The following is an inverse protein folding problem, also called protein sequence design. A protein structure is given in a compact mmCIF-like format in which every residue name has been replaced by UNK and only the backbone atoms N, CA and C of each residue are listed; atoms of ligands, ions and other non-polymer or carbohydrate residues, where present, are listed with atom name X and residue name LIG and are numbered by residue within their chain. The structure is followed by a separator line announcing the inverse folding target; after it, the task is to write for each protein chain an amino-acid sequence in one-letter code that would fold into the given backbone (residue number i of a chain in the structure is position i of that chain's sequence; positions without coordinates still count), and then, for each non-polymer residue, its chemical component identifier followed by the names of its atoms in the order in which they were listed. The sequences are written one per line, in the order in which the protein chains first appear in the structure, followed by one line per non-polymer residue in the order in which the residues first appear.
data_IF_909465688926
#
_entry.id   IF_909465688926
#
_cell.length_a   1.000
_cell.length_b   1.000
_cell.length_c   1.000
_cell.angle_alpha   90.00
_cell.angle_beta   90.00
_cell.angle_gamma   90.00
#
_symmetry.space_group_name_H-M   'P 1'
#
loop_
_entity.id
_entity.type
_entity.pdbx_description
1 polymer ?
#
# COMPACT_ATOMS: atom_id res chain seq x y z
N UNK A 1 -9.63 -56.28 -0.05
CA UNK A 1 -8.40 -56.63 0.90
C UNK A 1 -7.72 -54.95 1.16
N UNK A 2 -8.26 -54.03 1.89
CA UNK A 2 -7.25 -53.34 2.94
C UNK A 2 -5.87 -53.32 2.52
N UNK A 3 -5.63 -51.95 2.99
CA UNK A 3 -5.42 -51.18 4.04
C UNK A 3 -4.67 -49.52 3.53
N UNK A 4 -5.66 -48.48 3.76
CA UNK A 4 -5.73 -47.59 4.97
C UNK A 4 -3.61 -47.31 5.12
N UNK A 5 -3.38 -45.91 4.68
CA UNK A 5 -2.52 -45.07 5.43
C UNK A 5 -3.43 -43.72 5.63
N UNK A 6 -3.68 -43.10 7.18
CA UNK A 6 -3.92 -42.36 7.80
C UNK A 6 -2.67 -41.47 8.39
N UNK A 7 -1.87 -40.34 7.32
CA UNK A 7 -0.72 -39.74 8.10
C UNK A 7 -1.43 -38.43 8.91
N UNK A 8 -1.26 -38.73 9.97
CA UNK A 8 -1.31 -37.54 11.25
C UNK A 8 0.34 -36.41 10.89
N UNK A 9 -0.43 -35.38 10.90
CA UNK A 9 0.78 -34.78 11.30
C UNK A 9 0.70 -33.48 12.47
N UNK A 10 0.94 -34.11 13.52
CA UNK A 10 0.69 -33.23 15.10
C UNK A 10 1.80 -32.14 15.24
N UNK A 11 1.20 -31.10 14.94
CA UNK A 11 2.37 -29.99 15.19
C UNK A 11 2.50 -29.74 16.71
N UNK A 12 3.89 -29.59 17.24
CA UNK A 12 4.15 -29.83 18.62
C UNK A 12 4.92 -28.00 18.96
N UNK A 13 4.02 -27.57 19.26
CA UNK A 13 4.49 -26.17 19.52
C UNK A 13 5.31 -26.42 20.80
N UNK A 14 6.29 -26.08 21.09
CA UNK A 14 6.92 -25.85 22.21
C UNK A 14 7.46 -24.72 22.55
N UNK A 15 6.43 -24.17 23.81
CA UNK A 15 6.97 -22.94 24.55
C UNK A 15 7.58 -23.14 25.31
N UNK A 16 8.98 -22.35 24.90
CA UNK A 16 9.93 -21.52 26.26
C UNK A 16 9.61 -20.48 26.97
N UNK A 17 8.62 -20.77 28.33
CA UNK A 17 9.15 -19.82 29.02
C UNK A 17 10.03 -19.25 29.78
N UNK A 18 10.87 -18.28 29.89
CA UNK A 18 11.82 -17.82 30.79
C UNK A 18 10.98 -16.63 31.40
N UNK A 19 11.18 -17.24 32.60
CA UNK A 19 10.80 -16.61 34.14
C UNK A 19 11.98 -15.62 34.53
N UNK A 20 11.78 -14.10 34.42
CA UNK A 20 12.85 -13.46 35.52
C UNK A 20 11.64 -12.44 36.47
N UNK A 21 12.53 -13.17 37.88
CA UNK A 21 12.10 -12.90 38.40
C UNK A 21 12.08 -11.37 39.31
N UNK A 22 11.31 -10.64 39.68
CA UNK A 22 11.59 -9.47 40.37
C UNK A 22 12.22 -9.19 41.40
N UNK A 23 13.09 -8.09 41.37
CA UNK A 23 13.93 -7.67 42.92
C UNK A 23 13.52 -6.12 43.22
N UNK A 24 12.24 -6.12 44.18
CA UNK A 24 12.33 -5.07 44.68
C UNK A 24 13.56 -4.06 45.41
N UNK A 25 13.14 -2.45 45.56
CA UNK A 25 14.55 -2.07 46.06
C UNK A 25 14.29 -0.87 45.98
N UNK A 26 13.98 0.19 46.46
CA UNK A 26 14.48 1.61 47.34
C UNK A 26 14.29 2.69 46.66
N UNK A 27 13.45 3.92 47.33
CA UNK A 27 13.34 5.10 47.35
C UNK A 27 14.68 5.38 47.28
N UNK A 28 14.94 6.97 46.76
CA UNK A 28 15.40 7.87 47.62
C UNK A 28 14.97 9.20 46.58
N UNK A 29 14.36 10.77 47.08
CA UNK A 29 14.00 11.73 46.78
C UNK A 29 15.07 12.49 46.92
N UNK A 30 15.47 13.17 46.09
CA UNK A 30 16.18 14.03 46.12
C UNK A 30 16.15 15.45 45.20
N UNK A 31 15.23 16.70 45.92
CA UNK A 31 15.42 18.05 45.26
C UNK A 31 16.30 18.49 44.76
N UNK A 32 16.89 19.38 44.20
CA UNK A 32 17.90 20.44 44.09
C UNK A 32 17.45 21.30 42.73
N UNK A 33 17.44 22.63 43.78
CA UNK A 33 17.49 24.18 43.21
C UNK A 33 17.86 24.42 41.88
N UNK A 34 17.13 25.53 41.26
CA UNK A 34 17.62 25.87 40.22
C UNK A 34 18.46 26.73 40.34
N UNK A 35 19.55 26.88 39.75
CA UNK A 35 20.42 28.42 39.61
C UNK A 35 20.04 28.93 37.96
N UNK A 36 19.97 30.10 37.95
CA UNK A 36 20.44 30.73 36.63
C UNK A 36 21.54 31.29 36.14
N UNK A 37 21.79 31.09 35.12
CA UNK A 37 23.13 31.35 34.21
C UNK A 37 22.58 31.49 32.82
N UNK A 38 22.83 32.78 32.54
CA UNK A 38 22.63 33.56 31.83
C UNK A 38 22.74 33.07 30.27
N UNK A 39 22.08 33.65 29.21
CA UNK A 39 21.77 33.52 28.10
C UNK A 39 23.28 33.68 27.35
N UNK A 40 23.72 32.95 26.60
CA UNK A 40 24.20 33.44 25.38
C UNK A 40 24.14 33.37 23.85
N UNK A 41 23.23 33.99 23.11
CA UNK A 41 22.63 34.18 22.45
C UNK A 41 23.84 33.54 21.11
N UNK A 42 23.58 32.20 20.64
CA UNK A 42 24.52 31.74 19.17
C UNK A 42 22.66 32.39 18.37
N UNK A 43 23.18 32.78 17.46
CA UNK A 43 22.90 33.02 15.62
C UNK A 43 22.42 31.80 15.16
N UNK A 44 21.88 30.97 15.39
CA UNK A 44 21.52 30.05 14.55
C UNK A 44 21.06 30.68 12.81
N UNK A 45 21.77 30.97 12.17
CA UNK A 45 21.45 31.09 10.97
C UNK A 45 20.22 30.07 10.25
N UNK A 46 18.99 30.46 10.61
CA UNK A 46 17.82 29.49 9.70
C UNK A 46 18.23 29.78 8.56
N UNK A 47 19.15 28.44 8.24
CA UNK A 47 18.93 28.42 5.96
C UNK A 47 17.65 28.20 5.94
N UNK A 48 16.82 29.15 5.64
CA UNK A 48 15.35 29.06 4.85
C UNK A 48 15.78 27.79 3.65
N UNK A 49 14.70 26.11 3.72
CA UNK A 49 14.78 25.82 2.75
C UNK A 49 14.17 26.22 1.81
N UNK A 50 14.85 26.95 0.95
CA UNK A 50 13.79 26.65 -0.48
C UNK A 50 13.01 25.92 -1.06
N UNK A 51 11.78 25.66 -0.59
CA UNK A 51 11.04 25.14 -1.28
C UNK A 51 11.06 25.22 -3.12
N UNK A 52 11.73 23.91 -3.79
CA UNK A 52 11.64 23.97 -5.23
C UNK A 52 10.32 24.00 -5.96
N UNK A 53 9.44 24.51 -6.77
CA UNK A 53 7.91 24.49 -7.34
C UNK A 53 8.83 23.77 -8.74
N UNK A 54 7.56 23.24 -9.02
CA UNK A 54 7.94 22.76 -10.66
C UNK A 54 7.56 23.82 -11.16
N UNK A 55 8.05 23.91 -12.74
CA UNK A 55 7.85 24.37 -13.56
C UNK A 55 6.25 24.67 -13.99
N UNK A 56 5.38 24.79 -14.60
CA UNK A 56 4.69 24.88 -15.61
C UNK A 56 4.94 23.96 -16.60
N UNK A 57 4.32 22.71 -17.70
CA UNK A 57 4.74 22.60 -18.23
C UNK A 57 3.68 23.04 -19.85
N UNK A 58 4.95 23.07 -20.75
CA UNK A 58 4.37 23.39 -22.07
C UNK A 58 3.35 21.89 -22.48
N UNK A 59 1.99 22.60 -23.50
CA UNK A 59 1.05 21.30 -23.04
C UNK A 59 1.70 20.36 -24.12
N UNK A 60 2.50 19.91 -24.70
CA UNK A 60 3.10 19.23 -26.14
C UNK A 60 4.04 18.65 -25.93
N UNK A 61 4.76 18.23 -24.68
CA UNK A 61 5.52 17.56 -24.10
C UNK A 61 5.78 16.09 -24.25
N UNK A 62 6.36 15.21 -24.95
CA UNK A 62 6.19 13.91 -25.39
C UNK A 62 7.50 13.01 -24.52
N UNK A 63 7.10 12.17 -23.36
CA UNK A 63 8.81 11.44 -22.75
C UNK A 63 9.72 11.21 -24.33
N UNK A 64 10.81 11.24 -23.87
CA UNK A 64 12.16 10.72 -24.75
C UNK A 64 11.84 11.37 -26.19
N UNK A 65 11.45 12.15 -26.29
CA UNK A 65 10.82 12.67 -28.16
C UNK A 65 11.73 14.44 -27.50
N UNK A 66 11.09 14.96 -26.60
CA UNK A 66 11.23 16.57 -26.30
C UNK A 66 12.59 16.76 -25.73
N UNK A 67 14.07 17.59 -26.23
CA UNK A 67 15.03 17.66 -25.48
C UNK A 67 15.10 19.03 -25.34
N UNK A 68 15.72 18.97 -24.55
CA UNK A 68 16.31 21.01 -24.08
C UNK A 68 17.89 21.03 -24.44
N UNK A 69 18.14 22.01 -25.11
CA UNK A 69 19.47 22.58 -24.89
C UNK A 69 20.04 23.34 -24.10
N UNK A 70 19.20 23.47 -22.50
CA UNK A 70 19.64 23.94 -21.92
C UNK A 70 20.59 23.24 -20.53
N UNK A 71 21.48 23.94 -19.95
CA UNK A 71 22.43 23.15 -19.23
C UNK A 71 22.09 22.76 -17.85
N UNK A 72 21.33 22.04 -17.90
CA UNK A 72 20.93 21.34 -16.23
C UNK A 72 22.00 21.09 -15.53
N UNK A 73 21.20 21.41 -14.18
CA UNK A 73 21.95 21.32 -12.38
C UNK A 73 21.71 20.55 -11.79
N UNK A 74 22.65 20.02 -11.24
CA UNK A 74 21.77 18.97 -9.66
C UNK A 74 20.73 19.48 -8.83
N UNK A 75 19.80 18.61 -8.94
CA UNK A 75 18.82 19.32 -7.68
C UNK A 75 18.36 18.43 -6.56
N UNK A 76 18.13 18.21 -5.50
CA UNK A 76 17.99 17.93 -4.99
C UNK A 76 15.91 18.43 -4.30
N UNK A 77 15.06 17.23 -4.50
CA UNK A 77 14.06 17.38 -3.70
C UNK A 77 13.57 17.13 -2.51
N UNK A 78 13.33 17.54 -1.45
CA UNK A 78 13.20 17.00 -0.20
C UNK A 78 11.98 16.77 0.08
N UNK A 79 11.29 15.54 0.54
CA UNK A 79 10.04 15.03 0.62
C UNK A 79 9.49 14.99 2.17
N UNK A 80 10.25 15.86 3.26
CA UNK A 80 10.07 16.47 3.96
C UNK A 80 8.88 17.82 4.24
N UNK A 81 8.90 18.20 2.93
CA UNK A 81 8.52 19.35 2.47
C UNK A 81 7.03 18.86 1.52
N UNK A 82 5.69 19.56 1.24
CA UNK A 82 5.01 19.00 0.16
C UNK A 82 5.33 20.02 -0.88
N UNK A 83 5.34 19.11 -2.45
CA UNK A 83 5.61 19.65 -3.21
C UNK A 83 4.92 19.64 -4.63
N UNK A 84 4.93 20.77 -5.49
CA UNK A 84 3.82 19.90 -6.73
C UNK A 84 4.47 19.75 -7.81
N UNK A 85 5.62 19.22 -7.97
CA UNK A 85 6.19 18.65 -8.50
C UNK A 85 6.05 17.12 -8.72
N UNK A 86 5.29 16.77 -7.64
CA UNK A 86 5.13 15.27 -7.14
C UNK A 86 3.68 14.92 -6.99
N UNK A 87 2.77 13.95 -7.90
CA UNK A 87 2.02 13.52 -7.43
C UNK A 87 1.89 12.30 -6.89
N UNK A 88 1.34 12.19 -5.81
CA UNK A 88 1.39 11.50 -4.77
C UNK A 88 0.18 10.30 -4.63
N UNK A 89 0.29 9.15 -4.96
CA UNK A 89 -1.06 8.08 -4.99
C UNK A 89 -0.87 7.19 -3.99
N UNK A 90 -1.98 6.94 -3.72
CA UNK A 90 -2.59 5.96 -1.89
C UNK A 90 -2.21 6.78 -0.87
N UNK A 91 -2.55 6.44 0.06
CA UNK A 91 -2.20 6.95 1.38
C UNK A 91 -1.10 6.93 1.88
N UNK A 92 -0.30 8.38 1.30
CA UNK A 92 1.12 9.12 1.28
C UNK A 92 1.03 10.45 2.46
N UNK A 93 1.67 10.86 3.25
CA UNK A 93 1.80 12.16 3.64
C UNK A 93 3.24 12.49 3.89
N UNK A 94 3.68 13.50 3.75
CA UNK A 94 4.65 14.52 3.71
C UNK A 94 4.98 14.94 5.70
N UNK A 95 5.94 14.77 5.96
CA UNK A 95 6.13 14.80 7.40
C UNK A 95 7.87 15.21 7.27
N UNK A 96 7.46 16.05 8.69
CA UNK A 96 9.27 16.15 8.96
C UNK A 96 10.43 15.44 8.79
N UNK A 97 10.40 14.56 8.41
CA UNK A 97 10.95 13.30 8.25
C UNK A 97 11.13 12.64 6.74
N UNK A 98 10.39 13.01 6.10
CA UNK A 98 10.13 12.50 4.50
C UNK A 98 8.65 12.37 4.18
N UNK A 99 8.33 11.49 3.59
CA UNK A 99 7.35 11.06 2.82
C UNK A 99 6.82 9.98 3.26
N UNK A 100 5.47 9.37 3.92
CA UNK A 100 5.61 8.29 4.50
C UNK A 100 5.26 7.45 3.63
N UNK A 101 5.53 6.24 2.83
CA UNK A 101 5.10 5.27 1.71
C UNK A 101 5.64 3.52 2.20
N UNK A 102 4.37 3.58 3.43
CA UNK A 102 4.15 2.34 4.06
C UNK A 102 3.05 1.25 3.22
N UNK A 103 1.86 1.84 2.54
CA UNK A 103 1.40 1.15 2.10
C UNK A 103 1.17 0.25 0.61
N UNK A 104 0.96 -0.57 0.19
CA UNK A 104 1.05 -1.61 -0.85
C UNK A 104 0.81 -0.58 -2.06
N UNK A 105 1.47 -0.56 -3.39
CA UNK A 105 1.22 0.21 -4.28
C UNK A 105 0.95 1.99 -4.24
N UNK A 106 1.73 2.18 -2.74
CA UNK A 106 1.77 3.48 -2.56
C UNK A 106 2.51 4.38 -4.03
N UNK A 107 2.47 5.05 -4.70
CA UNK A 107 3.05 5.61 -5.55
C UNK A 107 3.10 7.01 -5.65
N UNK A 108 4.70 7.59 -5.98
CA UNK A 108 5.73 9.26 -6.72
C UNK A 108 5.18 9.09 -8.00
N UNK A 109 5.05 9.99 -8.61
CA UNK A 109 5.08 10.31 -10.36
C UNK A 109 5.41 11.67 -10.38
N UNK A 110 6.45 11.65 -11.32
CA UNK A 110 7.08 13.00 -11.19
C UNK A 110 7.45 12.67 -13.11
N UNK A 111 7.68 14.61 -13.51
CA UNK A 111 8.07 14.93 -14.80
C UNK A 111 9.40 15.99 -14.77
N UNK A 112 9.76 15.87 -16.05
CA UNK A 112 10.97 16.97 -16.11
C UNK A 112 12.00 16.66 -16.86
N UNK A 113 12.81 17.16 -17.68
CA UNK A 113 14.22 17.23 -18.30
C UNK A 113 15.19 17.14 -17.40
N UNK A 114 15.72 15.41 -17.48
CA UNK A 114 16.59 14.97 -16.60
C UNK A 114 18.09 14.28 -17.88
N UNK A 115 19.15 14.39 -17.05
CA UNK A 115 20.51 13.52 -17.57
C UNK A 115 20.89 13.00 -16.12
N UNK A 116 22.16 12.18 -16.83
CA UNK A 116 22.62 11.43 -15.70
C UNK A 116 21.99 10.75 -14.75
N UNK A 117 22.56 10.43 -13.61
CA UNK A 117 21.44 9.48 -12.34
C UNK A 117 20.18 10.20 -12.03
N UNK A 118 19.25 9.37 -11.71
CA UNK A 118 18.19 9.55 -10.41
C UNK A 118 18.23 8.86 -9.78
N UNK A 119 18.49 9.75 -8.15
CA UNK A 119 18.48 8.63 -7.14
C UNK A 119 17.74 8.83 -5.93
N UNK A 120 17.20 8.36 -5.79
CA UNK A 120 15.77 8.48 -4.49
C UNK A 120 16.33 7.97 -3.18
N UNK A 121 16.87 8.86 -2.47
CA UNK A 121 16.70 8.62 -0.92
C UNK A 121 15.92 7.81 -0.10
N UNK A 122 16.53 6.74 0.43
CA UNK A 122 15.15 6.13 1.27
C UNK A 122 15.80 6.16 2.87
N UNK A 123 14.75 5.71 3.72
CA UNK A 123 14.74 4.93 4.87
C UNK A 123 13.76 3.82 5.28
N UNK A 124 14.21 2.71 5.36
CA UNK A 124 13.35 1.69 5.66
C UNK A 124 13.47 1.12 7.14
N UNK A 125 12.34 0.67 7.75
CA UNK A 125 12.90 -0.35 8.84
C UNK A 125 13.35 -1.53 8.87
N UNK A 126 13.04 -2.62 7.64
CA UNK A 126 13.21 -3.80 7.23
C UNK A 126 13.59 -3.38 5.51
N UNK A 127 13.54 -4.87 4.73
CA UNK A 127 12.99 -5.01 3.12
C UNK A 127 12.04 -4.11 2.66
N UNK A 128 12.25 -3.38 1.73
CA UNK A 128 11.10 -2.45 0.99
C UNK A 128 11.43 -2.54 -0.68
N UNK A 129 10.47 -3.20 -1.10
CA UNK A 129 11.06 -2.99 -2.69
C UNK A 129 10.15 -1.63 -3.31
N UNK A 130 10.54 -1.69 -4.27
CA UNK A 130 9.92 -0.53 -5.37
C UNK A 130 10.19 -1.18 -7.14
N UNK A 131 9.13 -1.04 -7.73
CA UNK A 131 9.06 -0.86 -9.06
C UNK A 131 9.39 0.34 -9.56
N UNK A 132 9.73 0.82 -10.28
CA UNK A 132 9.72 2.08 -11.35
C UNK A 132 9.58 1.88 -12.74
N UNK A 133 9.07 2.93 -13.40
CA UNK A 133 8.14 3.06 -14.52
C UNK A 133 9.04 4.16 -14.80
N UNK A 134 9.31 4.07 -16.07
CA UNK A 134 9.77 5.50 -16.85
C UNK A 134 9.04 5.13 -18.59
N UNK A 135 9.04 6.62 -18.66
CA UNK A 135 7.47 7.14 -19.83
C UNK A 135 6.30 6.03 -20.03
N UNK A 136 6.06 5.40 -19.03
CA UNK A 136 5.19 4.37 -18.93
C UNK A 136 5.69 2.56 -18.75
N UNK A 137 6.97 2.45 -19.17
CA UNK A 137 7.60 1.51 -19.26
C UNK A 137 8.09 0.78 -17.84
N UNK A 138 7.43 -0.14 -17.91
CA UNK A 138 8.27 -1.11 -16.31
C UNK A 138 9.48 -1.36 -16.15
N UNK A 139 10.78 -0.80 -15.68
CA UNK A 139 12.28 -1.49 -15.63
C UNK A 139 12.26 -2.62 -14.72
N UNK A 140 13.42 -3.32 -15.47
CA UNK A 140 13.32 -5.01 -15.56
C UNK A 140 13.60 -4.92 -13.74
N UNK A 141 14.51 -3.75 -13.21
CA UNK A 141 15.60 -3.75 -12.11
C UNK A 141 14.44 -3.79 -10.81
N UNK A 142 14.32 -4.90 -10.07
CA UNK A 142 13.35 -4.96 -8.54
C UNK A 142 14.64 -4.00 -7.85
N UNK A 143 14.12 -2.60 -7.55
CA UNK A 143 14.60 -1.98 -6.26
C UNK A 143 14.86 -2.08 -5.26
N UNK A 144 15.84 -2.16 -4.10
CA UNK A 144 15.15 -2.93 -2.99
C UNK A 144 15.90 -2.19 -1.62
N UNK A 145 15.54 -1.71 -0.77
CA UNK A 145 16.50 -0.58 0.25
C UNK A 145 16.18 -1.31 1.61
N UNK A 146 17.04 -1.40 2.90
CA UNK A 146 17.27 -1.80 4.01
C UNK A 146 17.76 -0.69 4.57
N UNK A 147 17.10 -0.21 5.81
CA UNK A 147 18.10 1.17 6.02
C UNK A 147 17.71 2.51 5.61
N UNK A 148 18.99 2.73 5.54
CA UNK A 148 19.10 4.57 5.00
C UNK A 148 20.08 4.22 3.82
N UNK A 149 19.51 4.53 2.57
CA UNK A 149 20.36 3.98 1.31
C UNK A 149 19.77 4.75 0.03
N UNK A 150 20.53 5.22 -0.97
CA UNK A 150 20.43 5.87 -2.35
C UNK A 150 20.17 4.78 -3.07
N UNK A 151 19.18 5.13 -3.77
CA UNK A 151 18.70 3.50 -5.14
C UNK A 151 19.36 5.22 -6.30
N UNK A 152 19.99 4.20 -7.43
CA UNK A 152 19.90 4.71 -8.60
C UNK A 152 18.23 4.09 -9.21
N UNK A 153 17.27 4.61 -9.46
CA UNK A 153 15.95 4.38 -10.14
C UNK A 153 16.17 4.61 -11.68
N UNK A 154 16.93 5.37 -11.90
CA UNK A 154 16.90 5.18 -13.78
C UNK A 154 17.99 6.33 -14.10
N UNK A 155 18.96 5.99 -15.08
CA UNK A 155 19.91 7.01 -15.95
C UNK A 155 19.90 7.02 -16.74
N UNK A 156 20.07 8.31 -17.48
CA UNK A 156 19.77 8.99 -18.71
C UNK A 156 21.11 9.46 -19.31
N UNK A 157 20.99 8.84 -20.76
CA UNK A 157 22.01 9.97 -21.90
C UNK A 157 21.18 10.83 -22.53
N UNK A 158 22.01 12.40 -22.45
CA UNK A 158 21.35 13.40 -22.61
C UNK A 158 20.31 14.01 -22.31
N UNK A 159 19.81 15.34 -22.91
CA UNK A 159 18.67 16.13 -21.69
C UNK A 159 17.51 15.71 -22.23
N UNK A 160 16.70 15.19 -21.82
CA UNK A 160 15.50 14.71 -22.34
C UNK A 160 14.30 14.58 -21.24
N UNK A 161 12.94 15.12 -21.37
CA UNK A 161 11.99 14.57 -20.72
C UNK A 161 11.41 13.47 -20.86
N UNK A 162 11.37 13.17 -19.26
CA UNK A 162 10.66 11.68 -19.08
C UNK A 162 9.79 11.75 -17.82
N UNK A 163 9.10 11.32 -17.56
CA UNK A 163 8.21 10.64 -16.65
C UNK A 163 8.31 9.91 -15.86
N UNK A 164 8.42 9.85 -14.64
CA UNK A 164 8.85 8.52 -13.37
C UNK A 164 7.69 8.28 -12.26
N UNK A 165 7.26 6.75 -12.31
CA UNK A 165 6.21 6.54 -11.46
C UNK A 165 7.32 5.77 -10.65
N UNK A 166 7.16 5.52 -9.12
CA UNK A 166 7.79 4.82 -8.45
C UNK A 166 6.68 4.36 -7.49
N UNK A 167 6.44 2.78 -7.76
CA UNK A 167 5.58 2.00 -6.73
C UNK A 167 6.20 1.21 -5.70
N UNK A 168 5.56 0.84 -4.61
CA UNK A 168 6.22 0.25 -3.34
C UNK A 168 5.52 -0.63 -3.91
N UNK A 169 6.29 -2.19 -3.20
CA UNK A 169 5.86 -3.91 -3.63
C UNK A 169 4.92 -4.08 -2.60
N UNK A 170 5.28 -3.74 -1.33
CA UNK A 170 5.51 -4.40 0.08
C UNK A 170 4.17 -3.73 0.39
N UNK A 171 3.81 -4.14 1.72
CA UNK A 171 2.78 -4.26 2.57
C UNK A 171 3.34 -3.38 3.36
N UNK A 172 2.17 -2.71 4.59
CA UNK A 172 2.35 -2.12 5.77
C UNK A 172 2.86 -2.76 6.85
N UNK A 173 2.69 -4.56 6.70
CA UNK A 173 3.28 -5.61 8.22
C UNK A 173 4.64 -6.04 7.76
N UNK A 174 5.07 -5.93 7.12
CA UNK A 174 6.31 -5.64 6.84
C UNK A 174 7.21 -4.85 7.29
N UNK A 175 7.19 -4.04 6.54
CA UNK A 175 8.19 -2.28 6.71
C UNK A 175 7.39 -1.20 6.70
N UNK A 176 8.19 -0.36 7.34
CA UNK A 176 7.83 1.01 7.01
C UNK A 176 8.86 1.71 6.42
N UNK A 177 8.60 2.54 5.00
CA UNK A 177 9.28 3.37 4.43
C UNK A 177 9.02 4.72 4.79
N UNK A 178 10.14 5.59 4.75
CA UNK A 178 10.20 7.37 4.33
C UNK A 178 10.90 7.50 2.83
N UNK A 179 10.46 7.62 1.87
CA UNK A 179 11.40 8.44 1.27
C UNK A 179 11.61 9.65 1.71
N UNK A 180 13.03 9.95 1.56
CA UNK A 180 13.92 11.23 2.20
C UNK A 180 14.11 12.69 1.14
N UNK A 181 14.21 12.07 -0.65
CA UNK A 181 14.86 12.86 -1.07
C UNK A 181 14.53 12.35 -2.29
N UNK A 182 14.63 12.88 -3.69
CA UNK A 182 15.04 12.85 -4.56
C UNK A 182 16.09 13.63 -5.38
N UNK A 183 17.39 12.87 -5.71
CA UNK A 183 18.39 14.03 -6.53
C UNK A 183 18.43 13.71 -7.38
N UNK A 184 18.62 14.60 -8.57
CA UNK A 184 18.76 14.16 -9.55
C UNK A 184 19.63 15.49 -10.44
N UNK A 185 20.31 15.39 -12.00
CA UNK A 185 20.94 15.85 -12.73
C UNK A 185 19.27 17.00 -13.45
N UNK A 186 19.46 18.09 -13.29
CA UNK A 186 17.76 18.52 -14.55
C UNK A 186 16.80 19.41 -13.80
N UNK A 187 15.46 19.38 -14.22
CA UNK A 187 14.41 20.18 -13.09
C UNK A 187 12.88 19.66 -13.48
N UNK A 188 12.17 19.41 -12.55
CA UNK A 188 11.00 18.77 -12.56
C UNK A 188 9.97 19.77 -12.98
N UNK A 189 8.94 19.78 -13.80
CA UNK A 189 7.67 20.25 -13.80
C UNK A 189 6.81 20.40 -12.72
N UNK A 190 5.55 21.17 -13.20
CA UNK A 190 4.39 20.39 -12.01
C UNK A 190 4.16 19.37 -12.25
N UNK A 191 3.59 18.03 -11.62
CA UNK A 191 3.26 16.59 -11.76
C UNK A 191 2.35 16.76 -12.78
N UNK A 192 2.03 15.24 -13.14
CA UNK A 192 1.68 14.82 -14.29
C UNK A 192 -0.07 15.06 -13.32
N UNK A 193 -1.14 15.16 -14.19
CA UNK A 193 -2.12 15.39 -13.47
C UNK A 193 -2.66 13.85 -12.90
N UNK A 194 -4.09 14.18 -12.46
CA UNK A 194 -4.54 12.44 -11.60
C UNK A 194 -5.28 11.92 -12.85
N UNK A 195 -5.49 10.59 -12.78
CA UNK A 195 -6.15 10.14 -13.49
C UNK A 195 -7.75 10.25 -13.00
N UNK A 196 -8.27 10.15 -14.09
CA UNK A 196 -9.90 10.21 -14.17
C UNK A 196 -10.67 9.28 -12.84
N UNK A 197 -10.00 7.99 -12.97
CA UNK A 197 -10.87 6.83 -12.46
C UNK A 197 -10.02 6.98 -10.92
N UNK A 198 -10.57 6.57 -9.68
CA UNK A 198 -10.20 6.05 -8.67
C UNK A 198 -10.43 5.00 -8.18
N UNK A 199 -9.76 4.04 -7.01
CA UNK A 199 -10.39 2.76 -6.63
C UNK A 199 -9.70 2.72 -5.54
N UNK A 200 -10.39 2.25 -4.34
CA UNK A 200 -9.91 1.68 -3.39
C UNK A 200 -10.51 0.57 -3.32
N UNK A 201 -9.02 -0.41 -2.64
CA UNK A 201 -9.36 -1.65 -2.29
C UNK A 201 -8.75 -1.85 -0.57
N UNK A 202 -9.28 -3.01 -0.11
CA UNK A 202 -9.94 -3.21 1.69
C UNK A 202 -9.50 -4.53 1.46
N UNK A 203 -8.42 -4.76 1.89
CA UNK A 203 -8.23 -6.22 1.93
C UNK A 203 -7.22 -6.83 2.85
N UNK A 204 -6.60 -8.27 3.06
CA UNK A 204 -5.63 -8.79 3.40
C UNK A 204 -5.10 -9.29 2.43
N UNK A 205 -3.72 -10.56 2.29
CA UNK A 205 -3.10 -11.31 2.27
C UNK A 205 -3.06 -11.41 0.38
N UNK A 206 -4.48 -11.62 0.20
CA UNK A 206 -4.79 -11.77 -1.49
C UNK A 206 -4.79 -10.44 -2.13
N UNK A 207 -5.28 -9.50 -1.05
CA UNK A 207 -5.21 -8.09 -2.06
C UNK A 207 -3.77 -7.41 -1.84
N UNK A 208 -3.24 -7.89 -0.92
CA UNK A 208 -1.88 -7.17 -1.11
C UNK A 208 -0.58 -7.75 -2.05
N UNK A 209 -1.15 -9.31 -2.50
CA UNK A 209 -0.28 -10.60 -3.12
C UNK A 209 0.63 -10.76 -2.41
N UNK A 210 0.86 -11.00 -1.46
CA UNK A 210 1.81 -12.01 -0.61
C UNK A 210 2.28 -13.28 -1.02
N UNK A 211 3.20 -13.10 -1.10
CA UNK A 211 4.07 -14.61 -1.81
C UNK A 211 4.12 -14.70 -3.09
N UNK A 212 3.06 -13.82 -4.36
CA UNK A 212 2.70 -14.27 -5.46
C UNK A 212 4.03 -13.90 -6.53
N UNK A 213 5.11 -13.83 -5.99
CA UNK A 213 6.77 -13.79 -7.00
C UNK A 213 7.35 -15.40 -6.43
N UNK A 214 7.24 -15.55 -5.10
CA UNK A 214 7.71 -16.91 -4.30
C UNK A 214 7.12 -18.20 -5.33
N UNK A 215 7.99 -19.30 -5.01
CA UNK A 215 8.08 -20.35 -5.38
C UNK A 215 6.86 -21.39 -4.52
N UNK A 216 5.58 -22.22 -4.88
CA UNK A 216 4.99 -22.84 -3.65
C UNK A 216 5.94 -23.78 -2.35
N UNK A 217 7.11 -23.88 -2.78
CA UNK A 217 8.04 -24.41 -1.83
C UNK A 217 8.96 -24.20 -1.12
N UNK A 218 8.68 -22.28 -1.23
CA UNK A 218 9.48 -21.39 -0.25
C UNK A 218 8.51 -21.74 0.65
N UNK A 219 9.59 -21.76 1.61
CA UNK A 219 9.10 -21.54 3.08
C UNK A 219 8.14 -20.15 3.84
N UNK A 220 7.18 -20.34 3.79
CA UNK A 220 5.99 -19.10 4.11
C UNK A 220 6.95 -18.52 5.36
N UNK A 221 6.73 -17.64 6.11
CA UNK A 221 6.63 -16.23 5.77
C UNK A 221 7.08 -15.48 6.47
N UNK A 222 9.01 -15.62 6.78
CA UNK A 222 9.67 -14.71 7.80
C UNK A 222 10.79 -13.61 6.73
N UNK A 223 10.47 -13.81 5.27
CA UNK A 223 11.34 -13.25 4.50
C UNK A 223 10.32 -12.69 3.17
N UNK A 224 8.90 -12.43 4.01
CA UNK A 224 7.63 -12.17 2.40
C UNK A 224 8.18 -11.03 1.69
N UNK A 225 8.71 -9.95 2.05
CA UNK A 225 9.50 -8.82 1.37
C UNK A 225 9.79 -9.09 0.09
N UNK A 226 10.81 -10.06 0.04
CA UNK A 226 11.20 -10.37 -1.26
C UNK A 226 10.50 -11.49 -2.07
N UNK A 227 9.30 -11.76 -1.54
CA UNK A 227 8.42 -12.53 -2.46
C UNK A 227 7.20 -12.09 -2.78
N UNK A 228 6.88 -10.74 -2.23
CA UNK A 228 5.67 -9.78 -2.56
C UNK A 228 6.03 -8.94 -4.06
N UNK A 229 5.24 -8.73 -4.88
CA UNK A 229 4.81 -7.41 -5.73
C UNK A 229 3.54 -7.42 -5.58
N UNK A 230 3.23 -6.34 -5.10
CA UNK A 230 1.94 -5.61 -5.21
C UNK A 230 1.18 -5.09 -6.53
N UNK A 231 2.69 -4.64 -7.75
CA UNK A 231 2.28 -3.83 -8.67
C UNK A 231 1.98 -5.49 -9.48
N UNK A 232 2.01 -6.38 -9.20
CA UNK A 232 1.23 -7.75 -9.90
C UNK A 232 0.27 -8.14 -9.10
N UNK A 233 -0.22 -7.48 -8.12
CA UNK A 233 -1.67 -7.43 -7.48
C UNK A 233 -2.86 -7.66 -8.34
N UNK A 234 -4.40 -8.84 -8.49
CA UNK A 234 -5.18 -8.23 -9.42
C UNK A 234 -5.65 -7.17 -9.24
N UNK A 235 -5.59 -6.15 -7.83
CA UNK A 235 -6.12 -5.17 -7.16
C UNK A 235 -5.27 -4.02 -8.62
N UNK A 236 -3.72 -3.48 -8.56
CA UNK A 236 -2.93 -2.90 -9.23
C UNK A 236 -3.26 -3.16 -10.63
N UNK A 237 -3.02 -4.36 -11.28
CA UNK A 237 -3.72 -4.84 -12.69
C UNK A 237 -4.82 -4.55 -13.25
N UNK A 238 -5.82 -4.44 -12.32
CA UNK A 238 -7.05 -3.70 -12.79
C UNK A 238 -6.90 -2.35 -12.60
N UNK A 239 -6.47 -1.69 -11.82
CA UNK A 239 -6.56 -0.14 -12.29
C UNK A 239 -5.25 0.32 -13.57
N UNK A 240 -4.59 -0.14 -13.77
CA UNK A 240 -3.54 -0.28 -15.26
C UNK A 240 -4.30 -0.16 -15.98
N UNK A 241 -5.08 -1.28 -16.10
CA UNK A 241 -6.01 -1.90 -17.59
C UNK A 241 -7.18 -0.44 -17.49
N UNK A 242 -7.58 -0.13 -16.34
CA UNK A 242 -8.53 1.06 -16.64
C UNK A 242 -8.08 2.35 -16.20
N UNK A 243 -6.67 2.53 -16.53
CA UNK A 243 -5.61 3.88 -15.94
C UNK A 243 -6.42 4.68 -14.96
N UNK A 244 -6.92 3.76 -13.93
CA UNK A 244 -7.19 4.81 -12.63
C UNK A 244 -5.77 4.75 -11.91
N UNK A 245 -6.17 5.82 -10.69
CA UNK A 245 -5.37 5.65 -9.53
C UNK A 245 -6.08 4.89 -8.25
N UNK A 246 -5.05 4.06 -7.38
CA UNK A 246 -5.71 3.21 -6.22
C UNK A 246 -5.34 3.90 -5.12
N UNK A 247 -6.05 3.08 -4.09
CA UNK A 247 -5.16 2.89 -2.57
C UNK A 247 -5.42 1.53 -2.50
N UNK A 248 -4.60 0.56 -1.74
CA UNK A 248 -4.87 -0.80 -1.32
C UNK A 248 -4.34 -0.62 0.43
N UNK A 249 -5.67 -1.06 0.88
CA UNK A 249 -5.52 -0.32 1.99
C UNK A 249 -5.44 -2.38 2.34
N UNK A 250 -4.87 -2.80 2.50
CA UNK A 250 -4.57 -4.39 3.12
C UNK A 250 -3.43 -4.83 3.73
N UNK A 251 -3.49 -5.83 4.54
CA UNK A 251 -2.82 -6.62 5.73
C UNK A 251 -3.07 -7.73 5.49
N UNK A 252 -1.77 -9.03 5.27
CA UNK A 252 -1.84 -10.06 5.69
C UNK A 252 -2.11 -10.79 7.30
N UNK A 253 -2.94 -11.82 6.74
CA UNK A 253 -3.26 -11.92 8.05
C UNK A 253 -4.49 -11.23 9.40
N UNK A 254 -4.97 -10.11 8.56
CA UNK A 254 -6.08 -9.13 8.99
C UNK A 254 -7.75 -9.98 8.36
N UNK A 255 -8.26 -9.91 9.98
CA UNK A 255 -9.92 -10.45 8.98
C UNK A 255 -10.64 -9.15 9.64
N UNK A 256 -11.61 -9.44 8.82
CA UNK A 256 -12.61 -8.31 8.86
C UNK A 256 -13.33 -7.82 10.62
N UNK A 257 -13.27 -9.31 11.40
CA UNK A 257 -14.01 -9.40 12.63
C UNK A 257 -12.78 -9.59 13.07
N UNK A 258 -12.07 -11.11 12.71
CA UNK A 258 -11.23 -11.97 13.71
C UNK A 258 -10.16 -12.29 12.63
N UNK A 259 -8.92 -12.37 13.05
CA UNK A 259 -8.06 -12.70 12.14
C UNK A 259 -6.29 -13.43 13.14
N UNK A 260 -5.08 -13.25 12.43
CA UNK A 260 -4.46 -13.33 13.07
C UNK A 260 -3.52 -12.10 13.96
N UNK A 261 -4.50 -11.19 13.97
CA UNK A 261 -4.11 -9.75 14.96
C UNK A 261 -4.84 -9.76 16.06
N UNK A 262 -4.75 -9.20 16.75
CA UNK A 262 -5.59 -8.67 18.14
C UNK A 262 -6.77 -7.97 17.75
N UNK A 263 -6.41 -7.60 16.55
CA UNK A 263 -7.53 -5.95 16.47
C UNK A 263 -7.87 -6.67 14.85
N UNK A 264 -9.42 -6.28 14.62
CA UNK A 264 -9.93 -5.90 13.09
C UNK A 264 -10.23 -4.88 12.23
N UNK A 265 -9.90 -5.44 11.19
CA UNK A 265 -9.42 -4.83 9.87
C UNK A 265 -9.84 -3.30 9.86
N UNK A 266 -10.56 -2.51 10.35
CA UNK A 266 -10.94 -1.15 10.47
C UNK A 266 -10.69 -0.71 11.53
N UNK A 267 -10.13 -1.77 12.92
CA UNK A 267 -8.84 -0.70 13.40
C UNK A 267 -7.80 -0.55 13.26
N UNK A 268 -7.16 -1.45 12.37
CA UNK A 268 -5.58 -1.05 11.57
C UNK A 268 -6.37 0.50 10.57
N UNK A 269 -7.22 0.00 9.80
CA UNK A 269 -7.49 1.20 8.46
C UNK A 269 -8.10 2.17 8.80
N UNK A 270 -8.92 2.48 9.90
CA UNK A 270 -9.38 3.56 10.06
C UNK A 270 -8.09 4.60 10.55
N UNK A 271 -6.98 4.02 10.94
CA UNK A 271 -5.89 4.96 11.10
C UNK A 271 -5.24 5.71 9.82
N UNK A 272 -4.56 6.48 9.35
CA UNK A 272 -3.53 6.80 8.27
C UNK A 272 -2.76 6.10 8.14
N UNK A 273 -1.95 5.30 9.12
CA UNK A 273 -0.77 4.66 8.86
C UNK A 273 -0.46 3.97 10.40
N UNK A 274 -1.46 2.68 10.44
CA UNK A 274 -1.23 1.95 11.89
C UNK A 274 0.35 1.64 12.87
N UNK A 275 1.21 1.70 11.35
CA UNK A 275 2.25 1.56 12.51
C UNK A 275 2.63 2.79 12.94
N UNK A 276 2.34 3.75 12.23
CA UNK A 276 3.76 5.04 12.65
C UNK A 276 2.74 5.92 13.77
N UNK A 277 1.58 6.18 13.86
CA UNK A 277 0.09 6.79 14.11
C UNK A 277 -0.91 6.68 14.39
N UNK A 278 -1.88 6.84 15.73
CA UNK A 278 -2.77 6.05 16.15
C UNK A 278 -4.21 7.78 15.57
N UNK A 279 -3.41 8.47 14.35
CA UNK A 279 -3.98 9.59 13.86
C UNK A 279 -5.19 8.78 12.62
N UNK A 280 -6.45 9.16 13.25
CA UNK A 280 -7.51 8.80 12.31
C UNK A 280 -7.11 9.47 10.63
N UNK A 281 -7.60 8.07 9.84
CA UNK A 281 -7.39 9.15 8.23
C UNK A 281 -8.91 10.10 7.94
N UNK A 282 -8.41 11.02 7.91
CA UNK A 282 -9.22 12.40 7.45
C UNK A 282 -9.71 11.75 5.98
N UNK A 283 -11.28 11.93 6.14
CA UNK A 283 -11.96 11.89 4.73
C UNK A 283 -12.26 13.27 4.07
N UNK A 284 -12.06 14.41 4.84
CA UNK A 284 -11.91 16.01 4.53
C UNK A 284 -11.31 16.18 3.33
N UNK A 285 -11.61 16.45 2.17
CA UNK A 285 -10.60 16.82 0.93
C UNK A 285 -9.81 15.54 0.42
N UNK A 286 -10.09 14.44 1.29
CA UNK A 286 -9.47 12.98 0.84
C UNK A 286 -10.28 12.64 -1.21
N UNK A 287 -9.79 12.08 -1.95
CA UNK A 287 -10.43 12.00 -3.04
C UNK A 287 -11.52 10.92 -2.70
N UNK A 288 -12.94 11.14 -3.48
CA UNK A 288 -13.68 9.73 -3.24
C UNK A 288 -13.39 8.74 -4.01
N UNK A 289 -13.38 7.53 -3.76
CA UNK A 289 -13.28 6.54 -5.16
C UNK A 289 -14.62 6.30 -5.69
N UNK A 290 -14.46 6.23 -6.95
CA UNK A 290 -15.54 5.83 -7.81
C UNK A 290 -16.28 4.00 -7.36
N UNK A 291 -15.54 3.53 -7.04
CA UNK A 291 -15.41 2.30 -6.98
C UNK A 291 -14.53 1.71 -5.42
N UNK A 292 -15.16 1.23 -3.95
CA UNK A 292 -14.59 0.28 -3.11
C UNK A 292 -14.52 -0.97 -3.57
N UNK A 293 -13.24 -1.75 -3.45
CA UNK A 293 -13.73 -3.65 -3.92
C UNK A 293 -13.22 -4.12 -2.19
N UNK A 294 -13.54 -5.16 -1.97
CA UNK A 294 -13.25 -5.67 -0.43
C UNK A 294 -13.20 -6.90 -0.73
N UNK A 295 -11.82 -7.50 -0.35
CA UNK A 295 -11.55 -8.68 -0.37
C UNK A 295 -11.05 -9.06 0.93
N UNK A 296 -11.83 -9.44 1.73
CA UNK A 296 -11.70 -9.81 3.76
C UNK A 296 -13.16 -10.80 3.46
N UNK A 297 -12.73 -11.88 5.00
CA UNK A 297 -13.07 -12.72 5.16
C UNK A 297 -12.57 -14.59 5.04
N UNK A 298 -11.44 -14.11 4.33
CA UNK A 298 -10.36 -15.43 4.49
C UNK A 298 -9.64 -16.06 5.91
N UNK A 299 -9.37 -14.94 6.64
CA UNK A 299 -8.41 -15.24 7.68
C UNK A 299 -9.86 -15.21 9.04
N UNK A 300 -10.99 -14.73 8.70
CA UNK A 300 -12.05 -14.47 9.83
C UNK A 300 -12.60 -16.64 9.93
N UNK A 301 -12.80 -17.07 8.84
CA UNK A 301 -12.75 -18.42 8.39
C UNK A 301 -11.97 -19.12 9.31
N UNK A 302 -10.23 -18.63 9.07
CA UNK A 302 -9.05 -19.66 9.07
C UNK A 302 -9.28 -19.70 10.94
N UNK A 303 -10.10 -18.42 11.83
CA UNK A 303 -9.75 -18.97 12.92
C UNK A 303 -11.16 -19.19 13.92
N UNK A 304 -12.35 -19.73 12.97
CA UNK A 304 -13.61 -19.53 13.46
C UNK A 304 -15.02 -18.37 13.67
N UNK A 305 -14.58 -17.68 12.90
CA UNK A 305 -15.49 -16.30 13.32
C UNK A 305 -17.00 -16.83 13.02
N UNK A 306 -17.65 -16.18 14.10
CA UNK A 306 -18.81 -16.44 13.61
C UNK A 306 -19.61 -15.60 12.66
N UNK A 307 -20.84 -15.55 12.61
CA UNK A 307 -21.28 -15.13 11.42
C UNK A 307 -22.06 -13.78 11.36
N UNK A 308 -22.42 -13.29 12.76
CA UNK A 308 -22.29 -12.25 13.95
C UNK A 308 -21.53 -11.43 13.65
N UNK A 309 -20.27 -11.86 14.04
CA UNK A 309 -19.35 -11.31 14.19
C UNK A 309 -19.10 -10.72 12.57
N UNK A 310 -18.70 -11.42 11.50
CA UNK A 310 -18.66 -10.99 10.47
C UNK A 310 -19.43 -9.75 9.94
N UNK A 311 -20.66 -10.62 9.61
CA UNK A 311 -22.03 -9.25 9.56
C UNK A 311 -22.05 -7.75 10.05
N UNK A 312 -21.92 -8.02 11.13
CA UNK A 312 -21.34 -6.38 11.94
C UNK A 312 -20.67 -6.05 11.40
N UNK A 313 -19.47 -6.30 11.43
CA UNK A 313 -17.83 -5.88 11.30
C UNK A 313 -17.62 -5.04 9.55
N UNK A 314 -18.45 -6.28 9.13
CA UNK A 314 -19.19 -6.33 7.31
C UNK A 314 -19.40 -4.77 7.16
N UNK A 315 -20.86 -4.87 7.87
CA UNK A 315 -21.27 -3.11 8.19
C UNK A 315 -20.56 -2.25 8.31
N UNK A 316 -19.97 -2.09 9.39
CA UNK A 316 -19.09 -1.36 10.11
C UNK A 316 -18.34 -0.59 8.68
N UNK A 317 -17.88 -1.64 7.97
CA UNK A 317 -16.65 -1.42 6.90
C UNK A 317 -17.73 -0.11 6.01
N UNK A 318 -18.68 -1.06 5.33
CA UNK A 318 -19.38 -0.39 4.05
C UNK A 318 -19.88 0.92 4.76
N UNK A 319 -20.43 0.97 6.14
CA UNK A 319 -20.99 2.52 6.46
C UNK A 319 -19.99 3.40 6.70
N UNK A 320 -18.32 2.99 7.44
CA UNK A 320 -16.96 3.61 7.52
C UNK A 320 -16.81 4.06 5.78
N UNK A 321 -16.65 3.66 4.87
CA UNK A 321 -16.98 3.84 3.81
C UNK A 321 -17.42 5.38 3.14
N UNK A 322 -19.06 4.90 3.31
CA UNK A 322 -20.18 5.45 2.77
C UNK A 322 -20.22 6.98 3.65
N UNK A 323 -20.37 6.60 4.85
CA UNK A 323 -20.20 7.89 6.17
C UNK A 323 -19.19 8.83 5.58
N UNK A 324 -18.13 8.17 5.70
CA UNK A 324 -16.65 8.80 5.64
C UNK A 324 -16.53 9.49 4.39
N UNK A 325 -17.00 9.29 3.44
CA UNK A 325 -17.17 10.26 2.01
C UNK A 325 -18.01 10.54 1.71
N UNK A 326 -19.36 10.62 2.42
CA UNK A 326 -20.82 11.28 2.24
C UNK A 326 -20.92 10.81 0.67
N UNK A 327 -21.15 9.60 0.12
CA UNK A 327 -21.42 9.06 -0.99
C UNK A 327 -21.92 7.68 -0.51
N UNK A 328 -22.94 7.40 -1.47
CA UNK A 328 -23.01 5.66 -2.13
C UNK A 328 -21.97 5.28 -2.85
N UNK A 329 -20.59 4.93 -2.45
CA UNK A 329 -19.73 4.49 -2.92
C UNK A 329 -19.92 3.02 -3.32
N UNK A 330 -19.97 2.48 -4.38
CA UNK A 330 -20.27 1.40 -5.09
C UNK A 330 -19.51 0.40 -4.40
N UNK A 331 -19.47 -0.76 -3.90
CA UNK A 331 -18.77 -1.48 -3.01
C UNK A 331 -18.87 -2.73 -3.98
N UNK A 332 -17.73 -3.32 -4.18
CA UNK A 332 -17.69 -4.63 -4.90
C UNK A 332 -17.07 -5.30 -3.42
N UNK A 333 -17.46 -6.95 -3.55
CA UNK A 333 -17.45 -7.80 -2.38
C UNK A 333 -16.75 -8.87 -3.14
N UNK A 334 -15.15 -9.17 -3.02
CA UNK A 334 -15.06 -10.32 -3.78
C UNK A 334 -14.86 -11.38 -2.75
N UNK A 335 -15.31 -12.28 -3.16
CA UNK A 335 -15.27 -13.88 -2.31
C UNK A 335 -14.52 -15.10 -2.94
N UNK A 336 -14.80 -15.82 -2.35
CA UNK A 336 -14.23 -17.22 -2.73
C UNK A 336 -15.23 -18.13 -2.31
N UNK A 337 -15.23 -19.28 -3.40
CA UNK A 337 -16.48 -20.40 -3.36
C UNK A 337 -15.89 -21.33 -1.73
N UNK A 338 -16.56 -20.77 -0.89
CA UNK A 338 -16.50 -21.66 0.33
C UNK A 338 -17.39 -22.33 0.72
N UNK A 339 -18.48 -22.66 0.06
CA UNK A 339 -19.64 -23.52 0.76
C UNK A 339 -20.59 -22.38 1.36
N UNK A 340 -22.02 -23.13 1.76
CA UNK A 340 -23.46 -22.63 1.58
C UNK A 340 -23.52 -21.71 2.81
N UNK A 341 -23.07 -21.83 4.08
CA UNK A 341 -23.03 -20.78 5.15
C UNK A 341 -22.14 -19.33 4.89
N UNK A 342 -20.92 -19.68 4.05
CA UNK A 342 -20.34 -18.03 4.05
C UNK A 342 -21.34 -17.19 2.95
N UNK A 343 -21.98 -17.76 1.55
CA UNK A 343 -22.45 -16.90 0.59
C UNK A 343 -23.30 -16.74 1.28
N UNK A 344 -24.31 -17.59 2.18
CA UNK A 344 -25.82 -16.91 2.56
C UNK A 344 -25.49 -15.66 4.07
N UNK A 345 -24.18 -15.44 4.48
CA UNK A 345 -23.55 -14.71 5.06
C UNK A 345 -23.47 -13.37 4.47
N UNK A 346 -23.04 -13.27 3.04
CA UNK A 346 -22.40 -12.00 2.28
C UNK A 346 -23.83 -11.94 1.35
N UNK A 347 -24.71 -12.72 1.77
CA UNK A 347 -26.40 -12.44 1.02
C UNK A 347 -26.94 -11.46 1.59
N UNK A 348 -27.28 -11.91 2.80
CA UNK A 348 -27.68 -10.94 4.14
C UNK A 348 -26.84 -9.68 4.37
N UNK A 349 -25.58 -9.65 4.18
CA UNK A 349 -24.78 -8.11 4.13
C UNK A 349 -25.50 -7.32 2.72
N UNK A 350 -25.65 -8.36 1.57
CA UNK A 350 -26.04 -7.76 0.04
C UNK A 350 -27.26 -7.03 0.22
N UNK A 351 -28.38 -8.14 0.90
CA UNK A 351 -29.81 -7.95 1.27
C UNK A 351 -29.92 -6.87 2.20
N UNK A 352 -29.63 -6.57 2.77
CA UNK A 352 -28.83 -5.12 3.75
C UNK A 352 -28.67 -3.93 3.48
N UNK A 353 -27.46 -4.14 2.01
CA UNK A 353 -27.83 -3.03 1.68
C UNK A 353 -28.58 -2.65 -0.13
N UNK A 354 -29.30 -3.62 0.08
CA UNK A 354 -30.42 -3.46 -1.30
C UNK A 354 -29.55 -4.06 -2.51
N UNK A 355 -28.49 -5.00 -2.27
CA UNK A 355 -28.17 -5.66 -3.53
C UNK A 355 -27.36 -4.19 -4.24
N UNK A 356 -27.27 -5.00 -5.65
CA UNK A 356 -27.10 -4.17 -7.04
C UNK A 356 -27.83 -2.66 -7.00
N UNK A 357 -29.14 -2.79 -6.83
CA UNK A 357 -29.62 -1.52 -7.11
C UNK A 357 -29.40 -0.45 -5.46
N UNK A 358 -29.00 -0.75 -4.74
CA UNK A 358 -27.92 -0.18 -3.41
C UNK A 358 -26.70 -0.10 -3.85
N UNK A 359 -26.04 -0.36 -4.94
CA UNK A 359 -25.19 -0.20 -5.02
C UNK A 359 -23.63 -1.18 -4.17
N UNK A 360 -24.43 -2.73 -3.96
CA UNK A 360 -23.81 -3.37 -3.15
C UNK A 360 -23.41 -4.73 -3.91
N UNK A 361 -22.39 -5.47 -4.36
CA UNK A 361 -22.06 -6.40 -5.69
C UNK A 361 -21.50 -7.45 -4.83
N UNK A 362 -21.42 -8.56 -5.61
CA UNK A 362 -20.78 -10.10 -5.08
C UNK A 362 -20.11 -10.50 -6.21
N UNK A 363 -18.82 -10.65 -5.87
CA UNK A 363 -17.68 -11.30 -7.04
C UNK A 363 -17.58 -12.37 -6.72
N UNK A 364 -17.86 -13.70 -7.09
CA UNK A 364 -17.26 -14.71 -6.56
C UNK A 364 -16.20 -15.12 -7.73
N UNK A 365 -15.00 -15.25 -6.63
CA UNK A 365 -13.57 -15.92 -7.91
C UNK A 365 -12.58 -16.93 -7.46
N UNK A 366 -12.56 -18.04 -7.96
CA UNK A 366 -11.14 -19.19 -8.28
C UNK A 366 -9.86 -18.78 -7.74
N UNK A 367 -9.61 -17.89 -6.80
CA UNK A 367 -8.65 -17.25 -6.57
C UNK A 367 -7.13 -18.10 -6.34
N UNK A 368 -6.93 -19.31 -6.98
CA UNK A 368 -5.79 -20.03 -7.02
C UNK A 368 -5.86 -20.91 -8.13
N UNK A 369 -6.72 -21.03 -8.51
CA UNK A 369 -7.52 -21.98 -10.14
C UNK A 369 -6.39 -21.89 -11.10
N UNK A 370 -5.20 -20.97 -11.42
CA UNK A 370 -4.21 -20.55 -12.11
C UNK A 370 -2.52 -20.74 -11.24
N UNK A 371 -2.97 -21.30 -9.87
CA UNK A 371 -1.46 -21.90 -9.48
C UNK A 371 -1.64 -20.58 -7.69
N UNK A 372 -0.17 -21.30 -7.27
CA UNK A 372 0.19 -20.70 -6.35
C UNK A 372 1.28 -20.05 -5.94
N UNK A 373 1.68 -18.87 -5.08
CA UNK A 373 3.28 -18.76 -5.23
C UNK A 373 3.45 -19.13 -3.41
N UNK A 374 4.32 -18.21 -3.34
CA UNK A 374 5.29 -18.76 -1.60
C UNK A 374 3.84 -18.68 -0.40
N UNK A 375 3.94 -19.76 0.59
CA UNK A 375 3.29 -20.19 1.15
C UNK A 375 1.61 -20.36 0.77
N UNK A 376 1.36 -20.68 0.29
CA UNK A 376 0.23 -21.16 -0.93
C UNK A 376 -0.72 -20.28 -1.09
N UNK A 377 -0.47 -18.77 -1.33
CA UNK A 377 -1.40 -17.87 -1.88
C UNK A 377 -0.93 -17.85 -3.41
N UNK A 378 -2.53 -17.47 -4.27
CA UNK A 378 -2.30 -16.83 -5.68
C UNK A 378 -0.63 -16.49 -6.00
N UNK A 379 -0.46 -16.77 -6.94
CA UNK A 379 0.46 -16.50 -8.10
C UNK A 379 0.41 -15.16 -8.64
N UNK A 380 0.86 -14.87 -9.83
CA UNK A 380 1.08 -13.69 -10.75
C UNK A 380 0.10 -14.77 -11.97
N UNK A 381 -0.06 -15.57 -11.87
CA UNK A 381 -1.24 -15.82 -13.29
C UNK A 381 -2.49 -15.93 -12.46
N UNK A 382 -2.59 -16.26 -11.22
CA UNK A 382 -4.13 -16.12 -10.79
C UNK A 382 -4.11 -14.76 -10.07
N UNK A 383 -3.33 -13.78 -9.69
CA UNK A 383 -3.79 -12.54 -9.27
C UNK A 383 -4.16 -11.85 -11.35
N UNK A 384 -3.70 -12.43 -12.49
CA UNK A 384 -4.36 -12.05 -13.91
C UNK A 384 -4.80 -12.16 -13.94
N UNK A 385 -5.77 -13.52 -13.75
CA UNK A 385 -7.24 -13.95 -13.78
C UNK A 385 -7.97 -13.49 -13.13
N UNK A 386 -7.99 -13.08 -11.76
CA UNK A 386 -8.30 -12.29 -10.86
C UNK A 386 -8.68 -10.50 -11.35
N UNK A 387 -7.77 -10.30 -11.91
CA UNK A 387 -7.78 -9.02 -12.30
C UNK A 387 -8.94 -9.01 -13.25
N UNK A 388 -8.56 -9.93 -14.60
CA UNK A 388 -9.21 -9.97 -15.92
C UNK A 388 -11.17 -10.50 -15.45
N UNK A 389 -11.42 -10.89 -14.31
CA UNK A 389 -12.57 -11.45 -14.05
C UNK A 389 -13.17 -9.65 -13.06
N UNK A 390 -12.61 -9.41 -12.26
CA UNK A 390 -13.17 -7.67 -11.85
C UNK A 390 -12.89 -7.25 -13.09
N UNK A 391 -12.05 -6.44 -14.11
CA UNK A 391 -12.57 -5.84 -15.13
C UNK A 391 -13.87 -6.45 -15.81
N UNK A 392 -13.96 -7.53 -16.25
CA UNK A 392 -15.12 -8.19 -16.75
C UNK A 392 -16.23 -7.46 -16.10
N UNK A 393 -16.60 -7.97 -14.84
CA UNK A 393 -17.44 -7.61 -13.63
C UNK A 393 -18.02 -5.98 -13.89
N UNK A 394 -16.84 -5.20 -13.27
CA UNK A 394 -17.16 -3.73 -13.83
C UNK A 394 -17.65 -3.06 -15.12
N UNK A 395 -17.01 -3.36 -16.20
CA UNK A 395 -17.79 -3.43 -17.47
C UNK A 395 -18.99 -3.84 -17.48
N UNK A 396 -19.35 -5.34 -17.43
CA UNK A 396 -20.94 -6.03 -17.00
C UNK A 396 -21.83 -4.81 -16.28
N UNK A 397 -21.28 -4.73 -15.24
CA UNK A 397 -22.08 -3.70 -14.24
C UNK A 397 -22.42 -2.32 -14.60
N UNK A 398 -21.78 -1.62 -15.62
CA UNK A 398 -21.62 -0.19 -16.00
C UNK A 398 -21.12 0.31 -14.51
N UNK A 399 -20.09 0.45 -13.93
CA UNK A 399 -19.98 0.62 -12.63
C UNK A 399 -18.68 2.17 -12.91
N UNK A 400 -18.11 2.37 -13.83
CA UNK A 400 -17.47 3.23 -14.48
C UNK A 400 -18.09 3.91 -16.10
N UNK A 401 -17.97 4.93 -16.10
CA UNK A 401 -18.42 5.60 -18.02
C UNK A 401 -17.65 5.73 -18.62
#
# INVERSE_FOLDING_TARGET
MKKKILSIICFILASSMLLFTVGCGGEANETVEATDTQAQTEKKTKKEKKTETGKKTDMNMTPGQTKTDETLTERIYDFSVPNNCFRLIGRTKSTGSGLIFDHAVSAIEFQGFMTGDVILNVTSNKESYFTVYVDGERVDTRFGASGSKGLTIASFEGNYFHVIRIVRQNEVAWSQCLLRSLKMTGYLFEAPEERDLYIEFYGDSLTSAFGNIGDPSDPAPHDVPKYQDATQSYAFLTTEALNADCSILAMSGVGIATGHYEKHFLHYFSQFCHKRSNAKFEFEGARVPDIAVVRLGANDFSVGCTKEQYVSRAKELVDYIREGYKKDVPIIWMHGSRGGDFNNWLKELSDYYGGEAGGFYLLELGWRDHGVGAGGHPNVASHVANSESLLAFIADKKLIK
#
